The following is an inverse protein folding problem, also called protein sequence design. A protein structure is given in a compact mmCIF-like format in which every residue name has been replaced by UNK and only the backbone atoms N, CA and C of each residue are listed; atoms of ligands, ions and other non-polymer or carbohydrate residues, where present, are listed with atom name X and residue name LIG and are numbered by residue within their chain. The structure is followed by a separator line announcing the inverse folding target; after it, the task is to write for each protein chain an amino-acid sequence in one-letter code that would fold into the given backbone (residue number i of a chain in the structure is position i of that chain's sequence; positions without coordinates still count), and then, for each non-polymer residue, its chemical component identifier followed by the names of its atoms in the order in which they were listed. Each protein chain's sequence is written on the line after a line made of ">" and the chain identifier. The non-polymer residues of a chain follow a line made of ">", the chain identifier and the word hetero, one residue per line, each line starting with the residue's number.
data_IF_890758911665
#
_entry.id   IF_890758911665
#
_cell.length_a   1.000
_cell.length_b   1.000
_cell.length_c   1.000
_cell.angle_alpha   90.00
_cell.angle_beta   90.00
_cell.angle_gamma   90.00
#
_symmetry.space_group_name_H-M   'P 1'
#
loop_
_entity.id
_entity.type
_entity.pdbx_description
1 polymer ?
#
# COMPACT_ATOMS: atom_id res chain seq x y z
N UNK A 1 5.60 -9.30 15.19
CA UNK A 1 5.71 -10.72 15.72
C UNK A 1 6.31 -10.82 13.53
N UNK A 2 7.47 -11.53 12.75
CA UNK A 2 7.76 -11.81 12.18
C UNK A 2 7.96 -12.91 12.20
N UNK A 3 7.77 -13.87 11.05
CA UNK A 3 7.98 -15.65 11.11
C UNK A 3 9.09 -15.89 10.40
N UNK A 4 10.70 -15.69 11.01
CA UNK A 4 11.93 -15.89 10.15
C UNK A 4 12.00 -17.18 9.29
N UNK A 5 11.45 -18.16 10.20
CA UNK A 5 11.34 -19.38 9.39
C UNK A 5 10.21 -19.57 8.26
N UNK A 6 9.42 -18.63 7.79
CA UNK A 6 9.29 -18.14 6.37
C UNK A 6 9.63 -17.48 5.70
N UNK A 7 11.03 -17.02 6.05
CA UNK A 7 11.77 -15.65 5.62
C UNK A 7 10.05 -14.57 5.16
N UNK A 8 9.47 -14.52 6.04
CA UNK A 8 8.27 -13.52 6.02
C UNK A 8 8.64 -12.39 6.72
N UNK A 9 8.88 -11.01 6.50
CA UNK A 9 9.04 -9.85 6.86
C UNK A 9 8.23 -9.57 8.17
N UNK A 10 9.08 -8.97 9.25
CA UNK A 10 8.05 -8.21 9.84
C UNK A 10 7.20 -7.35 9.07
N UNK A 11 5.39 -7.84 9.96
CA UNK A 11 4.31 -7.10 9.43
C UNK A 11 4.12 -5.49 10.52
N UNK A 12 5.34 -5.30 11.45
CA UNK A 12 4.70 -4.02 12.14
C UNK A 12 6.21 -3.74 13.05
N UNK A 13 6.81 -3.18 12.60
CA UNK A 13 6.66 -2.70 11.50
C UNK A 13 7.32 -2.97 9.81
N UNK A 14 5.86 -3.02 9.02
CA UNK A 14 6.36 -3.21 7.61
C UNK A 14 7.59 -2.19 7.07
N UNK A 15 8.19 -2.93 6.33
CA UNK A 15 9.19 -1.89 5.38
C UNK A 15 9.05 -2.23 3.68
N UNK A 16 9.15 -1.26 3.61
CA UNK A 16 9.48 -1.16 1.73
C UNK A 16 10.59 0.05 1.39
N UNK A 17 11.22 -0.52 0.78
CA UNK A 17 12.73 0.23 0.67
C UNK A 17 12.33 0.91 -0.28
N UNK A 18 11.49 0.89 -1.66
CA UNK A 18 11.73 1.59 -2.58
C UNK A 18 10.68 1.59 -3.67
N UNK A 19 9.82 2.61 -3.81
CA UNK A 19 8.63 2.54 -4.79
C UNK A 19 8.65 4.07 -6.02
N UNK A 20 8.71 3.68 -7.04
CA UNK A 20 9.19 4.83 -7.97
C UNK A 20 7.03 4.29 -8.95
N UNK A 21 6.23 5.77 -9.05
CA UNK A 21 4.92 5.72 -9.11
C UNK A 21 4.99 6.96 -10.67
N UNK A 22 4.57 6.55 -11.86
CA UNK A 22 4.07 8.10 -12.87
C UNK A 22 2.66 8.28 -12.24
N UNK A 23 2.92 9.88 -12.22
CA UNK A 23 1.78 10.23 -11.94
C UNK A 23 1.63 11.16 -13.56
N UNK A 24 0.08 10.51 -13.97
CA UNK A 24 -0.61 10.78 -14.93
C UNK A 24 -1.95 11.17 -15.40
N UNK A 25 -2.33 11.51 -14.19
CA UNK A 25 -3.84 11.42 -14.00
C UNK A 25 -4.49 12.68 -13.70
N UNK A 26 -5.64 12.95 -14.28
CA UNK A 26 -5.88 14.70 -14.68
C UNK A 26 -5.14 15.74 -14.73
N UNK A 27 -4.92 16.39 -13.72
CA UNK A 27 -3.85 18.12 -13.80
C UNK A 27 -2.44 17.19 -12.95
N UNK A 28 -2.30 16.10 -12.76
CA UNK A 28 -1.08 15.71 -12.25
C UNK A 28 -0.27 14.53 -13.05
N UNK A 29 0.74 15.07 -13.18
CA UNK A 29 1.75 14.75 -13.40
C UNK A 29 3.28 14.28 -13.83
N UNK A 30 3.97 13.51 -13.53
CA UNK A 30 5.34 13.65 -13.00
C UNK A 30 5.47 12.27 -12.71
N UNK A 31 6.68 12.06 -12.04
CA UNK A 31 7.59 10.99 -10.84
C UNK A 31 7.21 11.32 -9.68
N UNK A 32 7.05 10.06 -8.93
CA UNK A 32 7.16 9.84 -7.70
C UNK A 32 7.70 8.86 -6.68
N UNK A 33 9.30 9.20 -5.99
CA UNK A 33 9.84 8.12 -5.47
C UNK A 33 9.39 8.19 -4.22
N UNK A 34 9.20 6.95 -3.78
CA UNK A 34 8.87 6.86 -2.06
C UNK A 34 10.15 6.60 -1.64
N UNK A 35 11.05 6.06 -0.78
CA UNK A 35 11.89 4.99 -0.12
C UNK A 35 11.44 5.19 1.79
N UNK A 36 12.43 4.11 1.62
CA UNK A 36 12.72 3.64 3.35
C UNK A 36 11.02 3.87 4.20
N UNK A 37 10.30 3.48 3.43
CA UNK A 37 8.39 3.63 4.08
C UNK A 37 8.80 2.37 5.29
N UNK A 38 8.35 2.93 5.93
CA UNK A 38 7.69 2.20 7.39
C UNK A 38 6.63 2.59 7.80
N UNK A 39 5.90 1.22 7.73
CA UNK A 39 4.38 1.03 7.85
C UNK A 39 4.37 0.61 9.56
N UNK A 40 3.17 1.23 10.12
CA UNK A 40 3.17 1.01 12.00
C UNK A 40 1.22 0.76 12.23
N UNK A 41 1.16 -0.86 12.70
CA UNK A 41 0.00 -0.71 12.97
C UNK A 41 -0.75 -1.90 12.59
N UNK A 42 0.31 -2.65 11.53
CA UNK A 42 -0.53 -3.39 11.03
C UNK A 42 -0.81 -4.81 11.99
N UNK A 43 -0.20 -4.98 12.73
CA UNK A 43 -0.56 -5.92 13.95
C UNK A 43 -2.06 -5.73 14.90
N UNK A 44 -2.34 -4.69 14.68
CA UNK A 44 -3.82 -4.32 14.89
C UNK A 44 -4.93 -4.11 14.08
N UNK A 45 -4.77 -5.24 13.07
CA UNK A 45 -5.76 -5.78 11.80
C UNK A 45 -6.44 -6.82 12.38
N UNK A 46 -7.76 -6.45 11.96
CA UNK A 46 -8.71 -8.08 12.58
C UNK A 46 -9.03 -7.95 11.13
N UNK A 47 -8.99 -9.49 10.68
CA UNK A 47 -9.79 -9.96 9.99
C UNK A 47 -11.38 -10.23 10.25
N UNK A 48 -12.52 -9.55 9.55
CA UNK A 48 -14.19 -9.70 9.78
C UNK A 48 -14.67 -10.32 8.57
N UNK A 49 -14.13 -10.97 7.51
CA UNK A 49 -14.82 -11.70 6.64
C UNK A 49 -13.49 -12.20 5.83
N UNK A 50 -13.82 -13.79 5.50
CA UNK A 50 -13.19 -14.27 4.47
C UNK A 50 -13.90 -15.33 3.54
N UNK A 51 -13.75 -15.13 2.34
CA UNK A 51 -14.16 -15.93 1.34
C UNK A 51 -13.32 -16.69 0.45
N UNK A 52 -13.68 -17.83 0.02
CA UNK A 52 -13.01 -19.21 -0.45
C UNK A 52 -13.59 -19.32 -1.57
N UNK A 53 -13.19 -19.28 -3.07
CA UNK A 53 -13.86 -20.02 -4.05
C UNK A 53 -12.54 -20.88 -4.55
N UNK A 54 -13.20 -21.97 -5.11
CA UNK A 54 -12.24 -22.96 -5.73
C UNK A 54 -12.96 -23.44 -7.32
N UNK A 55 -12.26 -22.65 -7.73
CA UNK A 55 -12.52 -22.51 -9.59
C UNK A 55 -12.09 -23.89 -10.61
N UNK A 56 -12.55 -23.98 -11.66
CA UNK A 56 -12.23 -24.85 -12.47
C UNK A 56 -10.78 -24.44 -12.79
N UNK A 57 -9.78 -25.99 -12.98
CA UNK A 57 -8.18 -25.53 -13.41
C UNK A 57 -7.59 -25.10 -12.26
N UNK A 58 -7.72 -25.66 -10.90
CA UNK A 58 -6.75 -25.23 -9.86
C UNK A 58 -6.82 -23.87 -9.18
N UNK A 59 -8.03 -23.45 -9.83
CA UNK A 59 -7.49 -21.78 -9.65
C UNK A 59 -8.25 -20.95 -8.11
N UNK A 60 -7.35 -20.71 -7.27
CA UNK A 60 -8.06 -20.64 -6.09
C UNK A 60 -8.70 -18.81 -5.78
N UNK A 61 -9.20 -18.28 -5.70
CA UNK A 61 -9.74 -17.21 -5.20
C UNK A 61 -10.15 -16.78 -3.34
N UNK A 62 -8.97 -15.70 -3.18
CA UNK A 62 -9.38 -15.61 -1.81
C UNK A 62 -9.51 -14.35 -1.80
N UNK A 63 -10.50 -14.03 -0.47
CA UNK A 63 -11.01 -12.91 -0.72
C UNK A 63 -11.26 -12.18 1.31
N UNK A 64 -10.46 -12.00 1.16
CA UNK A 64 -10.18 -11.41 3.05
C UNK A 64 -10.73 -9.44 3.18
N UNK A 65 -11.64 -9.53 3.88
CA UNK A 65 -11.72 -8.35 4.96
C UNK A 65 -11.49 -8.35 6.00
N UNK A 66 -10.55 -7.24 5.78
CA UNK A 66 -10.03 -6.11 7.17
C UNK A 66 -9.87 -5.17 7.39
N UNK A 67 -9.81 -4.76 8.85
CA UNK A 67 -9.85 -3.15 9.36
C UNK A 67 -8.95 -3.23 10.78
N UNK A 68 -8.77 -2.20 10.75
CA UNK A 68 -7.36 -1.85 11.07
C UNK A 68 -7.68 -0.26 12.26
N UNK A 69 -7.55 0.11 13.06
CA UNK A 69 -7.94 1.47 13.54
C UNK A 69 -7.21 2.64 13.11
N UNK A 70 -5.92 2.66 13.27
CA UNK A 70 -5.28 2.98 12.35
C UNK A 70 -3.89 2.36 12.00
N UNK A 71 -3.15 3.09 11.02
CA UNK A 71 -2.16 2.78 10.10
C UNK A 71 -1.02 4.50 10.25
N UNK A 72 0.07 3.84 10.66
CA UNK A 72 1.09 5.42 10.38
C UNK A 72 1.90 4.58 9.69
N UNK A 73 2.33 5.53 8.82
CA UNK A 73 3.58 5.72 7.11
C UNK A 73 4.50 6.47 7.66
N UNK A 74 5.71 6.50 7.73
CA UNK A 74 6.83 7.15 7.68
C UNK A 74 7.57 7.16 6.48
N UNK A 75 8.45 8.06 5.83
CA UNK A 75 9.55 7.50 4.58
C UNK A 75 9.86 8.78 4.08
N UNK A 76 10.45 8.47 3.06
CA UNK A 76 11.29 10.09 2.08
C UNK A 76 10.95 9.53 0.94
N UNK A 77 9.97 10.58 0.02
CA UNK A 77 9.74 10.99 -0.56
C UNK A 77 10.42 12.08 -1.80
N UNK A 78 10.45 12.16 -2.85
CA UNK A 78 10.80 12.80 -3.86
C UNK A 78 9.96 12.90 -4.54
N UNK A 79 9.85 14.52 -5.59
CA UNK A 79 8.99 14.52 -6.19
C UNK A 79 8.99 15.57 -7.48
N UNK A 80 8.71 15.10 -9.08
CA UNK A 80 9.74 15.65 -9.82
C UNK A 80 8.57 15.67 -11.02
N UNK A 81 7.49 16.91 -10.46
CA UNK A 81 6.32 16.59 -11.42
C UNK A 81 5.64 18.10 -11.72
N UNK A 82 4.24 18.44 -11.96
CA UNK A 82 3.62 19.22 -12.11
C UNK A 82 2.04 19.15 -11.68
N UNK A 83 1.54 19.43 -10.99
CA UNK A 83 -0.13 19.88 -10.57
C UNK A 83 -0.52 21.56 -11.40
N UNK A 84 -1.42 20.83 -12.24
CA UNK A 84 -1.60 21.91 -13.46
C UNK A 84 -0.37 22.67 -14.22
N UNK A 85 -0.91 24.10 -13.52
CA UNK A 85 0.52 24.99 -14.39
C UNK A 85 2.00 25.14 -12.80
N UNK A 86 1.53 24.36 -11.94
CA UNK A 86 2.39 24.50 -11.36
C UNK A 86 3.79 23.49 -11.01
N UNK A 87 4.65 23.80 -11.06
CA UNK A 87 6.38 23.07 -11.72
C UNK A 87 6.69 22.76 -9.44
N UNK A 88 6.37 21.15 -9.51
CA UNK A 88 7.04 20.65 -8.46
C UNK A 88 8.33 20.35 -8.44
N UNK A 89 9.32 20.39 -7.91
CA UNK A 89 10.52 19.78 -7.33
C UNK A 89 10.77 19.66 -6.21
N UNK A 90 10.87 18.55 -5.56
CA UNK A 90 10.96 18.54 -4.32
C UNK A 90 11.57 17.20 -3.30
N UNK A 91 12.06 17.25 -2.33
CA UNK A 91 12.73 15.90 -1.43
C UNK A 91 12.21 16.41 -0.07
N UNK A 92 12.00 15.35 0.32
CA UNK A 92 11.70 15.63 2.35
C UNK A 92 11.03 14.11 2.36
N UNK A 93 10.57 14.52 4.00
CA UNK A 93 10.18 13.32 4.64
C UNK A 93 9.25 13.33 5.35
N UNK A 94 8.36 12.81 5.16
CA UNK A 94 6.95 12.37 5.06
C UNK A 94 6.40 12.09 6.38
N UNK A 95 5.23 11.62 6.91
CA UNK A 95 4.27 10.79 7.58
C UNK A 95 2.65 10.94 7.22
N UNK A 96 2.49 9.66 7.59
CA UNK A 96 0.87 9.79 6.84
C UNK A 96 0.56 8.68 8.69
N UNK A 97 -0.71 9.38 8.92
CA UNK A 97 -1.39 8.75 9.40
C UNK A 97 -2.86 8.45 8.77
N UNK A 98 -3.51 7.38 8.64
CA UNK A 98 -4.71 7.03 8.33
C UNK A 98 -5.21 5.84 9.63
N UNK A 99 -7.18 6.04 9.70
CA UNK A 99 -7.63 6.25 10.52
C UNK A 99 -8.83 5.45 9.75
N UNK A 100 -9.61 4.31 10.98
CA UNK A 100 -10.34 3.48 10.03
C UNK A 100 -10.13 3.02 8.75
N UNK A 101 -9.14 2.42 8.74
CA UNK A 101 -8.99 1.89 7.60
C UNK A 101 -9.66 0.15 7.10
N UNK A 102 -10.17 0.14 6.18
CA UNK A 102 -10.84 -0.81 5.85
C UNK A 102 -10.34 -1.48 4.19
N UNK A 103 -9.86 -2.70 4.29
CA UNK A 103 -9.37 -2.58 3.08
C UNK A 103 -9.95 -4.36 2.49
N UNK A 104 -10.48 -4.31 1.37
CA UNK A 104 -10.49 -5.76 0.73
C UNK A 104 -9.27 -6.14 -0.28
N UNK A 105 -8.63 -7.45 0.67
CA UNK A 105 -7.74 -7.78 -0.28
C UNK A 105 -8.43 -8.91 -1.75
N UNK A 106 -7.92 -9.08 -2.82
CA UNK A 106 -8.46 -10.29 -3.42
C UNK A 106 -7.33 -11.00 -3.91
N UNK A 107 -7.24 -11.59 -3.70
CA UNK A 107 -5.77 -12.73 -4.13
C UNK A 107 -6.24 -14.65 -4.76
N UNK A 108 -5.64 -14.20 -5.93
CA UNK A 108 -5.88 -15.05 -6.81
C UNK A 108 -4.40 -16.13 -7.57
N UNK A 109 -4.83 -16.89 -8.25
CA UNK A 109 -3.56 -18.11 -8.39
C UNK A 109 -4.36 -19.79 -8.98
N UNK A 110 -3.08 -20.09 -8.52
CA UNK A 110 -2.94 -21.79 -9.18
C UNK A 110 -2.68 -22.46 -7.81
N UNK A 111 -3.11 -23.69 -7.73
CA UNK A 111 -2.65 -24.82 -6.34
C UNK A 111 -2.12 -25.88 -7.60
N UNK A 112 -0.47 -26.04 -7.05
CA UNK A 112 0.49 -27.20 -7.68
C UNK A 112 1.04 -27.60 -6.69
N UNK A 113 0.41 -29.31 -6.71
CA UNK A 113 0.95 -30.61 -6.00
C UNK A 113 0.69 -29.75 -4.12
N UNK A 114 -0.21 -28.91 -3.76
CA UNK A 114 -0.90 -28.85 -2.61
C UNK A 114 -0.36 -27.57 -1.82
N UNK A 115 0.49 -26.82 -2.58
CA UNK A 115 1.64 -25.72 -3.05
C UNK A 115 0.66 -24.66 -3.62
N UNK A 116 0.27 -23.07 -2.51
CA UNK A 116 -0.16 -21.73 -3.56
C UNK A 116 0.61 -21.44 -4.36
N UNK A 117 0.22 -20.74 -6.00
CA UNK A 117 0.70 -20.01 -6.88
C UNK A 117 0.27 -18.70 -6.47
N UNK A 118 0.37 -16.94 -5.58
CA UNK A 118 -0.10 -16.56 -5.86
C UNK A 118 0.18 -15.52 -7.13
N UNK A 119 -0.37 -15.34 -7.92
CA UNK A 119 -0.35 -14.79 -9.19
C UNK A 119 -0.94 -13.02 -8.97
N UNK A 120 -2.13 -12.84 -8.25
CA UNK A 120 -2.19 -11.89 -7.96
C UNK A 120 -3.10 -10.86 -6.86
N UNK A 121 -2.65 -9.74 -6.16
CA UNK A 121 -2.90 -9.49 -4.72
C UNK A 121 -2.89 -8.06 -5.28
N UNK A 122 -5.07 -7.70 -5.52
CA UNK A 122 -5.69 -6.53 -5.45
C UNK A 122 -5.75 -6.10 -4.18
N UNK A 123 -5.61 -4.67 -3.72
CA UNK A 123 -5.67 -4.59 -2.46
C UNK A 123 -6.76 -3.25 -2.72
N UNK A 124 -7.83 -2.76 -2.14
CA UNK A 124 -8.62 -1.52 -2.11
C UNK A 124 -9.14 -1.42 -1.05
N UNK A 125 -8.45 -0.03 -0.81
CA UNK A 125 -8.16 0.48 0.62
C UNK A 125 -9.17 1.75 0.58
N UNK A 126 -10.24 1.45 1.90
CA UNK A 126 -11.23 2.67 2.13
C UNK A 126 -10.96 3.43 3.57
N UNK A 127 -10.37 4.27 3.47
CA UNK A 127 -9.95 5.43 4.42
C UNK A 127 -11.19 6.07 5.49
N UNK A 128 -11.11 6.12 6.67
CA UNK A 128 -11.88 7.37 7.15
C UNK A 128 -11.38 8.40 7.41
N UNK A 129 -10.36 8.70 7.97
CA UNK A 129 -9.56 9.88 8.25
C UNK A 129 -8.41 9.62 7.81
N UNK A 130 -7.51 10.61 7.16
CA UNK A 130 -6.08 10.74 6.76
C UNK A 130 -5.68 12.47 6.98
N UNK A 131 -4.42 11.98 7.58
CA UNK A 131 -3.63 13.45 7.49
C UNK A 131 -2.35 13.35 7.11
N UNK A 132 -1.44 13.94 6.37
CA UNK A 132 -0.02 14.09 5.74
C UNK A 132 0.46 15.32 6.75
N UNK A 133 2.08 14.77 7.09
CA UNK A 133 2.52 15.81 7.10
C UNK A 133 4.00 15.43 6.19
N UNK A 134 4.69 16.64 5.57
CA UNK A 134 5.74 16.84 4.85
C UNK A 134 6.96 17.82 5.82
N UNK A 135 8.00 17.48 5.29
CA UNK A 135 9.18 18.31 6.25
C UNK A 135 10.25 18.45 4.74
N UNK A 136 9.85 19.57 4.19
CA UNK A 136 11.13 20.07 2.94
C UNK A 136 12.28 19.67 3.50
N UNK A 137 13.44 19.42 2.72
CA UNK A 137 14.68 19.39 2.84
C UNK A 137 15.59 20.33 2.48
N UNK A 138 14.69 21.22 1.41
CA UNK A 138 15.14 22.88 0.99
C UNK A 138 14.46 23.98 2.05
N UNK A 139 14.84 24.67 2.16
CA UNK A 139 14.13 26.04 3.17
C UNK A 139 13.90 27.03 2.27
N UNK A 140 14.32 26.56 0.82
CA UNK A 140 14.02 27.91 -0.44
C UNK A 140 12.13 27.75 -0.35
N UNK A 141 11.99 26.38 -0.40
CA UNK A 141 10.53 25.85 -1.42
C UNK A 141 9.55 25.18 0.19
N UNK A 142 10.29 25.44 1.15
CA UNK A 142 8.92 25.22 2.50
C UNK A 142 8.08 26.23 2.66
N UNK A 143 7.37 27.09 2.38
CA UNK A 143 6.39 27.94 2.49
C UNK A 143 5.43 27.42 1.03
N UNK A 144 6.10 27.10 0.09
CA UNK A 144 5.55 26.73 -1.30
C UNK A 144 5.29 25.21 -0.24
N UNK A 145 5.65 24.51 -0.27
CA UNK A 145 5.24 22.63 0.21
C UNK A 145 4.50 22.75 1.40
N UNK A 146 4.68 23.97 2.25
CA UNK A 146 3.64 23.35 3.39
C UNK A 146 2.24 23.93 2.93
N UNK A 147 2.12 24.84 1.69
CA UNK A 147 1.05 25.64 1.18
C UNK A 147 0.41 23.94 0.15
N UNK A 148 0.96 23.67 -0.53
CA UNK A 148 0.82 22.13 -0.99
C UNK A 148 0.49 21.04 -0.08
N UNK A 149 0.82 20.78 1.27
CA UNK A 149 0.51 19.80 1.82
C UNK A 149 -1.17 20.39 3.18
N UNK A 150 -1.12 21.62 3.41
CA UNK A 150 -2.43 21.92 3.39
C UNK A 150 -2.99 21.85 2.52
N UNK A 151 -3.56 22.24 0.85
CA UNK A 151 -4.21 21.47 0.04
C UNK A 151 -4.19 19.85 0.04
N UNK A 152 -3.20 19.02 0.11
CA UNK A 152 -3.47 18.13 0.03
C UNK A 152 -4.45 17.22 1.13
N UNK A 153 -4.15 17.97 2.29
CA UNK A 153 -4.51 17.22 3.59
C UNK A 153 -6.41 18.23 3.69
N UNK A 154 -6.67 19.27 3.08
CA UNK A 154 -8.41 19.73 2.94
C UNK A 154 -9.02 18.50 1.93
N UNK A 155 -8.00 18.58 1.01
CA UNK A 155 -8.95 17.54 -0.37
C UNK A 155 -8.36 16.44 -0.82
N UNK A 156 -8.11 15.47 0.16
CA UNK A 156 -7.46 14.94 0.26
C UNK A 156 -8.39 12.88 0.04
N UNK A 157 -9.88 13.45 -0.16
CA UNK A 157 -10.65 12.33 -0.55
C UNK A 157 -10.39 11.84 -2.00
N UNK A 158 -10.31 13.36 -2.59
CA UNK A 158 -10.50 13.29 -4.13
C UNK A 158 -9.11 13.11 -4.57
N UNK A 159 -8.14 13.31 -3.87
CA UNK A 159 -6.74 13.09 -4.37
C UNK A 159 -6.62 11.87 -4.18
N UNK A 160 -6.97 10.71 -2.73
CA UNK A 160 -6.72 9.44 -3.01
C UNK A 160 -7.34 8.81 -3.80
N UNK A 161 -8.50 8.82 -4.24
CA UNK A 161 -9.53 8.53 -5.38
C UNK A 161 -8.03 8.34 -6.47
N UNK A 162 -8.07 9.35 -7.13
CA UNK A 162 -7.24 9.82 -8.25
C UNK A 162 -6.18 8.82 -8.31
N UNK A 163 -5.35 8.73 -7.16
CA UNK A 163 -4.00 8.33 -6.83
C UNK A 163 -3.88 6.54 -6.58
N UNK A 164 -4.86 6.62 -6.11
CA UNK A 164 -5.29 5.03 -5.48
C UNK A 164 -4.99 3.80 -6.79
N UNK A 165 -5.76 3.81 -7.62
CA UNK A 165 -5.92 2.75 -8.75
C UNK A 165 -3.98 2.67 -9.54
N UNK A 166 -3.58 4.09 -9.57
CA UNK A 166 -1.80 4.64 -9.94
C UNK A 166 -1.16 3.74 -8.65
N UNK A 167 -1.18 3.39 -7.30
CA UNK A 167 -0.58 2.76 -6.25
C UNK A 167 -0.66 1.57 -6.36
N UNK A 168 -2.16 1.43 -6.13
CA UNK A 168 -2.24 -0.09 -6.15
C UNK A 168 -1.44 -1.42 -6.76
N UNK A 169 -1.15 -0.65 -8.30
CA UNK A 169 -0.89 -1.26 -9.36
C UNK A 169 1.05 -1.50 -9.13
N UNK A 170 1.60 -0.59 -8.13
CA UNK A 170 3.06 -0.70 -7.92
C UNK A 170 2.84 -1.50 -6.63
N UNK A 171 1.47 -1.31 -5.74
CA UNK A 171 1.86 -2.17 -4.15
C UNK A 171 1.88 -3.84 -5.47
N UNK A 172 0.95 -4.21 -6.23
CA UNK A 172 0.58 -5.48 -6.53
C UNK A 172 1.94 -6.46 -6.37
N UNK A 173 2.76 -6.66 -7.27
CA UNK A 173 4.38 -6.61 -6.86
C UNK A 173 4.77 -7.29 -5.74
N UNK A 174 5.15 -6.37 -4.63
CA UNK A 174 5.55 -6.31 -3.07
C UNK A 174 4.60 -6.81 -2.43
N UNK A 175 3.29 -7.44 -2.72
CA UNK A 175 2.01 -8.17 -1.66
C UNK A 175 2.17 -9.53 -2.21
N UNK A 176 2.47 -9.57 -3.72
CA UNK A 176 2.42 -11.12 -4.00
C UNK A 176 3.68 -11.32 -3.43
N UNK A 177 4.71 -11.09 -3.73
CA UNK A 177 6.18 -11.58 -3.21
C UNK A 177 5.58 -11.68 -1.82
N UNK A 178 5.28 -11.22 -0.73
CA UNK A 178 4.99 -11.17 0.82
C UNK A 178 3.82 -12.80 0.92
N UNK A 179 3.38 -12.70 -0.21
CA UNK A 179 2.56 -13.61 -0.09
C UNK A 179 2.24 -14.79 -0.44
N UNK A 180 3.68 -15.15 -1.62
CA UNK A 180 4.45 -16.54 -1.92
C UNK A 180 5.00 -16.87 -0.99
N UNK A 181 5.99 -15.90 -0.26
CA UNK A 181 6.53 -16.54 0.96
C UNK A 181 5.63 -16.59 2.29
N UNK A 182 4.89 -16.39 2.51
CA UNK A 182 3.94 -17.07 3.46
C UNK A 182 3.25 -18.50 2.93
N UNK A 183 2.68 -18.90 2.11
CA UNK A 183 2.18 -19.58 1.51
C UNK A 183 3.06 -21.24 0.52
N UNK A 184 4.46 -20.50 0.40
CA UNK A 184 5.32 -21.38 0.26
C UNK A 184 5.24 -22.38 1.40
N UNK A 185 5.13 -22.12 2.57
CA UNK A 185 5.06 -23.15 3.76
C UNK A 185 3.93 -24.21 4.39
N UNK A 186 2.62 -23.25 4.07
CA UNK A 186 1.52 -23.21 4.15
C UNK A 186 0.89 -24.60 2.92
N UNK A 187 0.15 -25.85 2.91
CA UNK A 187 -0.23 -26.52 2.18
C UNK A 187 -1.93 -25.96 2.43
N UNK A 188 -2.62 -26.11 0.76
CA UNK A 188 -3.57 -25.53 0.49
C UNK A 188 -4.80 -26.47 1.64
N UNK A 189 -4.77 -27.86 1.15
CA UNK A 189 -5.20 -28.68 2.00
C UNK A 189 -5.69 -28.31 3.65
N UNK A 190 -4.62 -27.67 3.94
CA UNK A 190 -4.62 -27.52 5.77
C UNK A 190 -5.94 -25.87 5.96
N UNK A 191 -5.27 -25.34 4.78
CA UNK A 191 -6.19 -23.66 4.84
C UNK A 191 -7.74 -23.44 4.35
N UNK A 192 -7.87 -24.82 3.15
CA UNK A 192 -9.28 -24.92 2.53
C UNK A 192 -9.61 -26.45 2.47
N UNK A 193 -10.47 -26.51 3.73
CA UNK A 193 -10.66 -27.76 4.04
C UNK A 193 -11.85 -28.45 2.69
#
# INVERSE_FOLDING_TARGET
>A
IGLPEFDFPPMDPLFYEYGKVMLNSGELRGELIMSNVTAIGLSKARIFNARTQFLSHDVFRLEIGVQMPKLFLKGAAKINGSLSIFRIVNEGNFNITLNDVRALWEITGHVVNDTWIVEQFHITPLIGKFKIYYKDLSESTKEFSDLLINFVNEYWPTIYRTVLPIMAKEWDKFYIDIANRLFAKVSFSKVFP
#
